data_IF_288236680883
#
_entry.id   IF_288236680883
#
_cell.length_a   1.000
_cell.length_b   1.000
_cell.length_c   1.000
_cell.angle_alpha   90.00
_cell.angle_beta   90.00
_cell.angle_gamma   90.00
#
_symmetry.space_group_name_H-M   'P 1'
#
loop_
_entity.id
_entity.type
_entity.pdbx_description
1 polymer ?
#
# COMPACT_ATOMS: atom_id res chain seq x y z
N UNK A 1 -31.18 -16.18 -9.52
CA UNK A 1 -31.47 -16.02 -8.19
C UNK A 1 -29.59 -16.24 -8.00
N UNK A 2 -29.29 -15.43 -7.26
CA UNK A 2 -27.36 -15.47 -7.20
C UNK A 2 -27.57 -16.53 -6.45
N UNK A 3 -26.14 -17.29 -7.10
CA UNK A 3 -25.61 -18.80 -5.93
C UNK A 3 -24.71 -18.18 -5.20
N UNK A 4 -24.04 -19.07 -4.33
CA UNK A 4 -22.70 -18.83 -3.37
C UNK A 4 -21.77 -18.32 -4.11
N UNK A 5 -21.54 -18.48 -4.70
CA UNK A 5 -19.90 -18.37 -5.93
C UNK A 5 -20.71 -16.92 -6.44
N UNK A 6 -21.15 -16.59 -6.94
CA UNK A 6 -21.66 -15.39 -7.18
C UNK A 6 -21.66 -14.20 -6.45
N UNK A 7 -22.27 -14.75 -4.82
CA UNK A 7 -22.26 -13.73 -3.70
C UNK A 7 -20.83 -13.71 -3.07
N UNK A 8 -20.12 -15.19 -3.10
CA UNK A 8 -18.60 -14.85 -3.04
C UNK A 8 -17.66 -13.71 -3.79
N UNK A 9 -17.70 -13.70 -4.69
CA UNK A 9 -17.32 -12.54 -5.51
C UNK A 9 -17.86 -11.07 -5.53
N UNK A 10 -18.92 -11.38 -5.25
CA UNK A 10 -19.28 -9.86 -5.36
C UNK A 10 -19.11 -9.18 -3.65
N UNK A 11 -18.87 -10.12 -2.77
CA UNK A 11 -18.22 -9.75 -1.05
C UNK A 11 -16.89 -9.44 -1.75
N UNK A 12 -15.93 -10.42 -2.35
CA UNK A 12 -14.32 -10.11 -2.35
C UNK A 12 -14.89 -8.87 -3.40
N UNK A 13 -15.06 -8.18 -4.46
CA UNK A 13 -14.93 -7.17 -5.29
C UNK A 13 -15.43 -6.35 -5.14
N UNK A 14 -16.59 -5.72 -4.16
CA UNK A 14 -17.06 -4.64 -3.06
C UNK A 14 -16.00 -4.24 -2.14
N UNK A 15 -14.99 -5.18 -1.32
CA UNK A 15 -14.00 -5.52 -0.70
C UNK A 15 -12.84 -4.48 -0.70
N UNK A 16 -12.47 -5.34 -2.28
CA UNK A 16 -11.27 -5.00 -2.83
C UNK A 16 -11.61 -3.68 -3.39
N UNK A 17 -12.31 -3.40 -4.26
CA UNK A 17 -12.42 -2.11 -4.78
C UNK A 17 -13.14 -0.76 -3.73
N UNK A 18 -13.24 -1.17 -2.79
CA UNK A 18 -13.54 -0.05 -1.09
C UNK A 18 -11.99 0.19 -0.94
N UNK A 19 -10.92 -1.17 -0.56
CA UNK A 19 -10.07 -1.01 0.12
C UNK A 19 -8.89 0.37 -0.85
N UNK A 20 -9.11 -0.16 -2.37
CA UNK A 20 -8.34 0.17 -3.41
C UNK A 20 -8.94 1.84 -3.41
N UNK A 21 -9.50 2.27 -3.08
CA UNK A 21 -9.98 3.47 -2.59
C UNK A 21 -9.43 4.51 -1.70
N UNK A 22 -8.42 3.93 -0.84
CA UNK A 22 -7.74 4.59 -0.17
C UNK A 22 -6.25 3.93 -0.30
N UNK A 23 -5.78 2.92 -0.59
CA UNK A 23 -4.39 2.29 -1.34
C UNK A 23 -3.56 3.23 -2.32
N UNK A 24 -4.24 3.83 -3.20
CA UNK A 24 -3.40 4.59 -3.92
C UNK A 24 -3.10 6.06 -3.35
N UNK A 25 -4.12 6.10 -2.96
CA UNK A 25 -4.15 8.04 -2.01
C UNK A 25 -2.93 7.95 -0.75
N UNK A 26 -2.82 6.80 0.15
CA UNK A 26 -1.68 5.95 0.76
C UNK A 26 -0.46 6.54 0.17
N UNK A 27 -0.28 5.15 -1.33
CA UNK A 27 1.13 5.44 -2.20
C UNK A 27 1.45 7.01 -2.46
N UNK A 28 0.54 7.88 -2.83
CA UNK A 28 0.83 8.76 -3.50
C UNK A 28 1.10 9.81 -2.54
N UNK A 29 0.29 10.30 -1.12
CA UNK A 29 0.81 10.85 -0.18
C UNK A 29 2.09 10.81 0.23
N UNK A 30 2.16 9.68 0.91
CA UNK A 30 3.70 9.36 1.55
C UNK A 30 4.53 9.59 1.09
N UNK A 31 4.92 9.88 -0.59
CA UNK A 31 5.91 9.91 -1.14
C UNK A 31 6.00 11.46 -1.15
N UNK A 32 5.10 11.87 -1.40
CA UNK A 32 4.65 13.67 -1.48
C UNK A 32 5.52 14.55 0.07
N UNK A 33 4.36 13.53 1.08
CA UNK A 33 5.40 14.34 2.36
C UNK A 33 6.73 14.10 2.57
N UNK A 34 7.67 12.71 2.24
CA UNK A 34 9.00 12.23 2.41
C UNK A 34 9.69 13.59 1.25
N UNK A 35 8.93 14.08 0.23
CA UNK A 35 9.40 14.94 -0.51
C UNK A 35 9.51 16.26 0.23
N UNK A 36 8.50 16.57 0.82
CA UNK A 36 8.07 18.30 1.34
C UNK A 36 8.75 18.11 2.23
N UNK A 37 9.70 16.75 3.45
CA UNK A 37 10.10 16.97 4.59
C UNK A 37 11.69 17.04 4.54
N UNK A 38 12.21 16.18 3.32
CA UNK A 38 13.32 16.62 2.68
C UNK A 38 13.82 18.34 2.53
N UNK A 39 12.73 18.70 1.58
CA UNK A 39 12.93 20.05 1.13
C UNK A 39 12.89 20.93 2.89
N UNK A 40 12.28 20.87 3.69
CA UNK A 40 12.14 21.08 5.01
C UNK A 40 13.54 21.35 5.38
N UNK A 41 13.92 19.79 5.20
CA UNK A 41 15.42 19.27 6.44
C UNK A 41 16.63 20.20 5.72
N UNK A 42 16.59 20.08 4.31
CA UNK A 42 17.43 20.74 3.50
C UNK A 42 17.47 22.04 3.45
N UNK A 43 16.34 22.92 3.69
CA UNK A 43 15.99 24.60 3.06
C UNK A 43 16.20 25.00 4.42
N UNK A 44 15.90 24.42 5.78
CA UNK A 44 15.47 24.76 7.07
C UNK A 44 14.14 25.47 6.71
N UNK A 45 13.45 25.82 5.86
CA UNK A 45 12.31 27.06 5.42
C UNK A 45 10.94 26.11 6.28
N UNK A 46 10.30 26.75 7.61
CA UNK A 46 9.33 25.50 8.49
C UNK A 46 7.84 25.69 7.38
N UNK A 47 7.88 26.42 6.76
CA UNK A 47 6.36 26.33 5.66
C UNK A 47 6.57 24.99 5.24
N UNK A 48 7.42 24.27 4.31
CA UNK A 48 7.81 23.00 4.22
C UNK A 48 7.15 21.89 5.18
N UNK A 49 7.55 22.18 6.45
CA UNK A 49 7.27 21.36 7.63
C UNK A 49 5.82 21.59 8.25
N UNK A 50 5.31 23.21 7.77
CA UNK A 50 3.90 22.87 7.96
C UNK A 50 2.78 22.35 6.80
N UNK A 51 2.86 22.83 5.49
CA UNK A 51 2.74 21.56 4.68
C UNK A 51 3.34 19.88 4.92
N UNK A 52 4.32 19.38 5.51
CA UNK A 52 4.02 18.13 5.72
C UNK A 52 2.87 17.72 7.03
N UNK A 53 3.01 18.35 7.63
CA UNK A 53 1.77 18.47 9.04
C UNK A 53 0.44 18.38 8.49
N UNK A 54 0.44 19.12 7.61
CA UNK A 54 -1.22 19.93 6.85
C UNK A 54 -1.41 18.36 6.04
N UNK A 55 -0.58 17.73 5.37
CA UNK A 55 -1.04 17.12 4.50
C UNK A 55 -1.32 15.77 5.30
N UNK A 56 -0.06 15.46 5.96
CA UNK A 56 -0.28 14.43 6.79
C UNK A 56 -1.44 14.16 7.78
N UNK A 57 -2.30 14.66 8.23
CA UNK A 57 -3.67 15.18 8.59
C UNK A 57 -4.36 14.07 7.64
N UNK A 58 -4.78 14.84 6.25
CA UNK A 58 -5.24 14.21 5.37
C UNK A 58 -4.80 12.25 5.35
N UNK A 59 -3.43 12.60 4.83
CA UNK A 59 -2.50 10.92 4.83
C UNK A 59 -3.42 9.88 5.90
N UNK A 60 -3.22 10.74 7.41
CA UNK A 60 -3.88 9.70 8.34
C UNK A 60 -4.95 8.87 8.39
N UNK A 61 -6.05 9.81 7.92
CA UNK A 61 -7.42 10.15 8.04
C UNK A 61 -7.34 8.77 7.05
N UNK A 62 -7.04 9.02 5.78
CA UNK A 62 -7.09 7.88 4.70
C UNK A 62 -6.41 6.10 5.29
N UNK A 63 -5.26 7.00 5.73
CA UNK A 63 -4.35 5.47 5.89
C UNK A 63 -5.33 4.36 6.94
N UNK A 64 -5.98 5.40 8.29
CA UNK A 64 -6.83 4.51 9.03
C UNK A 64 -7.64 3.65 8.27
N UNK A 65 -8.73 3.91 7.31
CA UNK A 65 -9.50 3.50 6.71
C UNK A 65 -8.69 2.09 5.72
N UNK A 66 -7.33 2.71 5.07
CA UNK A 66 -7.03 1.81 4.08
C UNK A 66 -6.56 0.46 5.12
N UNK A 67 -5.69 0.79 6.35
CA UNK A 67 -5.55 -0.76 7.10
C UNK A 67 -7.03 -1.16 7.82
N UNK A 68 -7.56 -0.56 8.05
CA UNK A 68 -9.61 -1.27 8.36
C UNK A 68 -9.79 -2.26 7.61
N UNK A 69 -9.70 -1.82 6.34
CA UNK A 69 -10.57 -2.14 4.60
C UNK A 69 -9.07 -3.58 4.61
N UNK A 70 -7.90 -3.06 4.43
CA UNK A 70 -6.99 -4.08 3.99
C UNK A 70 -6.87 -5.57 5.35
N UNK A 71 -7.62 -5.46 6.43
CA UNK A 71 -7.55 -6.59 7.43
C UNK A 71 -9.16 -7.54 6.60
N UNK A 72 -9.85 -6.79 6.26
CA UNK A 72 -11.13 -7.55 5.93
C UNK A 72 -10.39 -8.28 4.75
N UNK A 73 -9.78 -7.71 3.74
CA UNK A 73 -9.49 -8.25 2.35
C UNK A 73 -8.22 -9.21 3.07
N UNK A 74 -8.02 -9.48 3.87
CA UNK A 74 -6.53 -10.25 4.26
C UNK A 74 -6.91 -11.98 4.48
N UNK A 75 -8.48 -11.82 5.65
CA UNK A 75 -9.17 -12.86 6.29
C UNK A 75 -9.99 -13.81 5.22
N UNK A 76 -10.59 -12.50 4.06
CA UNK A 76 -11.35 -12.79 3.33
C UNK A 76 -10.49 -14.22 1.82
N UNK A 77 -9.50 -14.21 1.77
CA UNK A 77 -9.40 -15.48 1.58
C UNK A 77 -9.43 -16.52 2.16
N UNK A 78 -9.11 -16.90 3.93
CA UNK A 78 -9.33 -17.93 4.32
C UNK A 78 -11.21 -18.20 4.59
N UNK A 79 -11.99 -17.36 4.61
CA UNK A 79 -13.39 -16.91 4.80
C UNK A 79 -13.94 -17.80 3.77
N UNK A 80 -14.01 -17.28 2.85
CA UNK A 80 -15.01 -17.50 1.25
C UNK A 80 -14.06 -18.18 0.42
N UNK A 81 -12.86 -18.49 0.42
CA UNK A 81 -12.08 -18.88 -0.56
C UNK A 81 -11.36 -20.09 0.16
N UNK A 82 -11.39 -20.97 1.00
CA UNK A 82 -11.24 -21.92 1.60
C UNK A 82 -10.30 -22.96 0.67
N UNK A 83 -11.07 -23.31 -0.20
CA UNK A 83 -10.42 -24.17 -1.32
C UNK A 83 -9.12 -23.91 -2.00
N UNK A 84 -9.63 -22.67 -2.39
CA UNK A 84 -8.00 -21.68 -3.27
C UNK A 84 -6.99 -21.47 -2.24
N UNK A 85 -7.70 -21.15 -0.74
CA UNK A 85 -6.25 -21.08 0.24
C UNK A 85 -5.41 -22.10 0.20
N UNK A 86 -6.19 -23.31 0.32
CA UNK A 86 -5.50 -24.99 0.64
C UNK A 86 -4.58 -25.55 -0.44
N UNK A 87 -5.22 -25.28 -2.13
CA UNK A 87 -4.86 -25.04 -3.89
C UNK A 87 -3.48 -24.80 -3.65
N UNK A 88 -3.61 -22.99 -3.17
CA UNK A 88 -2.03 -22.62 -3.68
C UNK A 88 -1.69 -21.49 -2.65
N UNK A 89 -1.97 -22.19 -1.41
CA UNK A 89 -1.38 -21.73 -0.61
C UNK A 89 -0.13 -21.10 -0.05
N UNK A 90 0.33 -22.66 -0.11
CA UNK A 90 2.45 -22.59 -0.41
C UNK A 90 2.92 -21.50 -1.19
N UNK A 91 2.23 -21.42 -2.37
CA UNK A 91 3.02 -20.03 -3.22
C UNK A 91 2.31 -19.01 -3.00
N UNK A 92 1.00 -18.77 -2.56
CA UNK A 92 0.29 -17.58 -2.66
C UNK A 92 0.27 -16.61 -1.09
N UNK A 93 0.73 -18.06 -0.14
CA UNK A 93 0.41 -17.25 1.27
C UNK A 93 1.90 -16.95 1.68
N UNK A 94 3.23 -17.41 0.91
CA UNK A 94 3.90 -16.51 1.73
C UNK A 94 4.63 -15.40 0.87
N UNK A 95 4.73 -14.49 -0.41
CA UNK A 95 4.26 -13.51 -0.56
C UNK A 95 3.65 -12.39 0.59
N UNK A 96 2.28 -12.95 1.34
CA UNK A 96 1.57 -12.14 1.75
C UNK A 96 2.16 -12.33 3.13
N UNK A 97 2.84 -13.17 3.67
CA UNK A 97 3.33 -13.43 5.10
C UNK A 97 4.54 -12.14 4.94
N UNK A 98 5.19 -12.47 3.66
CA UNK A 98 6.25 -11.15 3.35
C UNK A 98 5.95 -10.09 3.89
N UNK A 99 5.01 -9.62 2.87
CA UNK A 99 4.26 -8.28 3.09
C UNK A 99 4.16 -7.91 4.32
N UNK A 100 3.72 -8.96 5.36
CA UNK A 100 3.66 -8.37 6.77
C UNK A 100 4.53 -8.26 7.32
N UNK A 101 5.58 -9.03 7.27
CA UNK A 101 6.73 -9.23 8.39
C UNK A 101 7.97 -8.01 7.34
N UNK A 102 7.51 -7.65 6.54
CA UNK A 102 8.67 -6.95 5.70
C UNK A 102 8.01 -5.32 5.80
N UNK A 103 7.03 -5.02 5.32
CA UNK A 103 6.04 -3.97 5.01
C UNK A 103 5.43 -3.32 5.96
N UNK A 104 3.99 -4.40 6.15
CA UNK A 104 3.32 -3.67 7.48
C UNK A 104 3.83 -3.24 8.67
N UNK A 105 4.77 -4.28 9.69
CA UNK A 105 5.67 -4.00 10.77
C UNK A 105 6.19 -2.27 10.58
N UNK A 106 7.02 -2.36 9.04
CA UNK A 106 7.97 -1.05 8.72
C UNK A 106 6.96 0.58 9.08
N UNK A 107 5.65 0.17 8.16
CA UNK A 107 5.16 1.26 7.34
C UNK A 107 4.37 1.43 8.98
N UNK A 108 3.17 0.50 9.36
CA UNK A 108 2.65 0.76 10.72
C UNK A 108 3.47 1.19 11.99
N UNK A 109 4.73 0.69 12.28
CA UNK A 109 5.41 1.45 13.23
C UNK A 109 5.68 2.31 13.22
N UNK A 110 6.35 2.98 12.09
CA UNK A 110 7.03 4.17 11.53
C UNK A 110 5.73 5.68 11.68
N UNK A 111 4.94 5.08 11.15
CA UNK A 111 3.39 6.63 10.84
C UNK A 111 3.21 6.15 12.13
N UNK A 112 3.10 6.06 13.44
CA UNK A 112 3.12 6.36 14.36
C UNK A 112 4.19 6.82 15.29
N UNK A 113 5.35 7.06 14.72
CA UNK A 113 6.37 7.72 14.87
C UNK A 113 6.36 9.26 13.77
N UNK A 114 5.58 9.30 12.36
CA UNK A 114 5.69 9.85 11.42
C UNK A 114 4.81 10.91 12.40
N UNK A 115 3.66 11.08 13.18
CA UNK A 115 2.34 11.59 13.45
C UNK A 115 2.71 12.11 15.00
N UNK A 116 3.89 11.35 15.80
CA UNK A 116 3.83 11.50 17.36
C UNK A 116 5.51 12.21 17.71
N UNK A 117 6.36 12.13 16.43
CA UNK A 117 7.90 12.26 16.78
C UNK A 117 8.05 13.37 16.55
N UNK A 118 7.56 14.45 16.06
CA UNK A 118 7.90 16.10 15.62
C UNK A 118 8.33 16.98 16.82
N UNK A 119 8.39 15.93 18.25
CA UNK A 119 9.02 16.90 19.74
C UNK A 119 10.20 15.79 19.93
N UNK A 120 10.26 14.68 20.02
CA UNK A 120 10.91 13.38 20.21
C UNK A 120 12.11 13.17 19.28
N UNK A 121 12.41 13.60 18.39
CA UNK A 121 13.17 13.13 17.03
C UNK A 121 13.77 14.20 16.20
N UNK A 122 14.96 14.14 16.48
CA UNK A 122 15.46 15.65 15.56
C UNK A 122 14.99 15.11 13.86
N UNK A 123 15.25 16.54 13.33
CA UNK A 123 15.05 16.58 11.77
C UNK A 123 15.18 15.64 11.06
N UNK A 124 16.36 15.32 11.18
CA UNK A 124 16.92 14.00 10.05
C UNK A 124 16.38 12.56 10.27
N UNK A 125 16.04 12.40 12.05
CA UNK A 125 15.55 11.07 12.39
C UNK A 125 14.37 10.81 11.70
N UNK A 126 13.61 12.08 11.89
CA UNK A 126 11.88 12.24 11.65
C UNK A 126 11.93 12.19 9.76
N UNK A 127 12.39 12.48 9.39
CA UNK A 127 12.99 12.00 7.60
C UNK A 127 12.92 11.22 7.63
N UNK A 128 13.74 10.65 8.36
CA UNK A 128 14.68 9.30 8.05
C UNK A 128 12.86 8.23 8.24
N UNK A 129 12.14 8.42 9.63
CA UNK A 129 11.08 7.81 9.74
C UNK A 129 10.10 8.47 8.73
N UNK A 130 10.06 9.17 7.42
CA UNK A 130 8.70 9.47 7.16
C UNK A 130 9.26 8.75 5.55
N UNK A 131 10.64 8.19 5.17
CA UNK A 131 11.31 7.82 4.02
C UNK A 131 10.95 6.00 4.47
N UNK A 132 11.40 6.00 5.49
CA UNK A 132 10.72 4.72 6.53
C UNK A 132 9.27 3.83 5.92
N UNK A 133 8.61 4.43 6.09
CA UNK A 133 6.80 4.38 5.68
C UNK A 133 7.16 4.56 4.47
N UNK A 134 7.40 5.26 3.42
CA UNK A 134 7.20 5.54 2.08
C UNK A 134 7.65 4.55 1.27
N UNK A 135 8.61 3.73 1.54
CA UNK A 135 9.49 2.61 1.68
C UNK A 135 8.68 1.12 2.01
N UNK A 136 8.08 1.38 2.93
CA UNK A 136 6.76 0.17 3.90
C UNK A 136 5.87 0.24 2.82
N UNK A 137 4.99 1.20 2.71
CA UNK A 137 3.96 1.16 1.85
C UNK A 137 4.27 0.71 0.23
N UNK A 138 5.47 0.86 -0.63
CA UNK A 138 6.03 0.40 -2.07
C UNK A 138 6.37 -1.24 -1.45
N UNK A 139 7.15 -0.84 -0.68
CA UNK A 139 7.21 -2.96 -0.02
C UNK A 139 6.28 -3.59 -0.01
N UNK A 140 4.73 -3.48 0.98
CA UNK A 140 3.57 -3.90 0.52
C UNK A 140 3.13 -4.08 -0.79
N UNK A 141 3.19 -2.84 -1.48
CA UNK A 141 2.84 -3.09 -3.01
C UNK A 141 3.34 -4.24 -3.74
N UNK A 142 4.66 -4.15 -3.69
CA UNK A 142 5.80 -5.31 -4.21
C UNK A 142 5.17 -6.36 -3.85
N UNK A 143 4.77 -7.17 -2.60
CA UNK A 143 4.33 -8.45 -2.55
C UNK A 143 3.01 -8.25 -2.89
N UNK A 144 1.94 -7.71 -2.24
CA UNK A 144 0.48 -8.11 -3.06
C UNK A 144 1.00 -8.01 -4.23
N UNK A 145 1.22 -7.55 -5.02
CA UNK A 145 1.49 -7.58 -6.39
C UNK A 145 2.37 -8.50 -7.15
N UNK A 146 3.01 -8.87 -6.40
CA UNK A 146 3.48 -10.38 -6.34
C UNK A 146 2.43 -11.79 -6.45
N UNK A 147 1.96 -11.71 -5.46
CA UNK A 147 0.83 -12.71 -5.12
C UNK A 147 0.30 -12.80 -6.54
N UNK A 148 -0.86 -11.90 -6.58
CA UNK A 148 -1.65 -11.44 -7.61
C UNK A 148 -0.89 -11.43 -9.44
N UNK A 149 0.07 -11.03 -9.59
CA UNK A 149 0.55 -11.27 -10.86
C UNK A 149 1.08 -12.76 -11.05
N UNK A 150 1.11 -13.85 -9.64
CA UNK A 150 1.42 -15.20 -9.94
C UNK A 150 0.20 -15.68 -10.38
N UNK A 151 -0.97 -14.88 -9.71
CA UNK A 151 -2.28 -15.56 -9.79
C UNK A 151 -2.43 -15.52 -11.26
N UNK A 152 -2.23 -14.59 -12.13
CA UNK A 152 -2.00 -14.07 -13.42
C UNK A 152 -1.34 -14.85 -14.26
N UNK A 153 -0.37 -15.52 -14.10
CA UNK A 153 0.87 -16.54 -14.81
C UNK A 153 1.70 -17.30 -13.86
N UNK A 154 1.43 -18.45 -13.64
CA UNK A 154 1.80 -19.68 -11.90
C UNK A 154 3.13 -19.61 -12.60
N UNK A 155 4.43 -18.91 -12.57
CA UNK A 155 5.71 -19.37 -12.55
C UNK A 155 5.96 -20.01 -11.01
N UNK A 156 7.08 -20.66 -11.11
CA UNK A 156 8.08 -21.37 -10.39
C UNK A 156 6.62 -22.30 -9.34
N UNK A 157 5.65 -23.00 -10.05
CA UNK A 157 4.94 -23.73 -8.86
C UNK A 157 4.59 -24.93 -10.01
N UNK A 158 4.20 -26.27 -9.28
CA UNK A 158 3.86 -27.67 -9.57
C UNK A 158 2.98 -28.24 -9.37
N UNK A 159 2.23 -29.13 -9.44
CA UNK A 159 0.63 -29.41 -9.05
C UNK A 159 1.67 -30.92 -8.23
N UNK A 160 1.22 -31.52 -7.60
CA UNK A 160 1.27 -32.47 -6.66
C UNK A 160 0.33 -33.47 -6.08
N UNK A 161 0.38 -34.85 -6.63
CA UNK A 161 -0.77 -35.31 -6.72
C UNK A 161 -1.20 -36.35 -5.30
N UNK A 162 -0.09 -36.28 -4.65
CA UNK A 162 0.10 -37.04 -3.15
C UNK A 162 -0.87 -35.91 -2.00
N UNK A 163 -0.48 -34.74 -2.53
CA UNK A 163 -1.32 -33.56 -1.71
C UNK A 163 -2.12 -32.74 -2.04
N UNK A 164 -2.56 -32.83 -3.39
CA UNK A 164 -3.36 -32.52 -4.32
C UNK A 164 -4.17 -30.74 -3.69
N UNK A 165 -2.77 -30.23 -3.97
CA UNK A 165 -2.32 -28.92 -4.26
C UNK A 165 -1.31 -28.51 -5.05
N UNK A 166 -0.67 -27.39 -5.08
CA UNK A 166 0.03 -26.27 -6.26
C UNK A 166 1.07 -26.52 -5.08
N UNK A 167 2.42 -26.49 -5.35
CA UNK A 167 3.96 -26.59 -4.49
C UNK A 167 4.89 -25.61 -5.05
N UNK A 168 5.46 -24.98 -4.47
CA UNK A 168 6.29 -23.95 -4.95
C UNK A 168 8.01 -24.54 -5.70
N UNK A 169 8.62 -24.44 -6.41
CA UNK A 169 9.29 -24.92 -6.94
C UNK A 169 10.62 -24.14 -7.16
N UNK A 170 10.16 -22.74 -7.16
CA UNK A 170 11.48 -21.72 -7.17
C UNK A 170 10.84 -20.19 -6.49
N UNK A 171 11.41 -20.15 -5.28
CA UNK A 171 10.66 -18.61 -5.25
C UNK A 171 10.87 -17.59 -5.88
N UNK A 172 12.32 -17.72 -6.50
CA UNK A 172 12.78 -16.41 -7.41
C UNK A 172 11.99 -16.58 -8.60
N UNK A 173 11.47 -17.61 -9.39
CA UNK A 173 10.77 -16.67 -10.29
C UNK A 173 8.94 -16.59 -10.32
N UNK A 174 8.88 -16.57 -9.28
CA UNK A 174 7.68 -15.95 -7.75
C UNK A 174 8.04 -15.02 -7.95
N UNK A 175 8.91 -14.52 -7.65
CA UNK A 175 9.44 -12.80 -7.01
C UNK A 175 9.80 -12.27 -8.57
N UNK A 176 10.68 -13.06 -9.45
CA UNK A 176 10.86 -12.11 -10.69
C UNK A 176 9.95 -12.28 -11.90
N UNK A 177 8.52 -12.76 -11.39
CA UNK A 177 7.83 -12.65 -12.95
C UNK A 177 7.09 -11.75 -13.56
N UNK A 178 7.12 -11.99 -14.59
CA UNK A 178 7.15 -10.53 -15.54
C UNK A 178 5.69 -9.65 -15.62
N UNK A 179 4.96 -10.53 -14.99
CA UNK A 179 3.77 -10.11 -14.87
C UNK A 179 3.49 -9.45 -13.75
N UNK A 180 4.15 -9.88 -12.64
CA UNK A 180 4.12 -9.39 -11.23
C UNK A 180 5.12 -7.98 -11.46
N UNK A 181 6.18 -7.81 -12.11
CA UNK A 181 6.85 -6.35 -12.56
C UNK A 181 5.92 -5.33 -12.80
N UNK A 182 5.43 -5.52 -14.14
CA UNK A 182 4.81 -5.05 -15.17
C UNK A 182 3.25 -4.22 -14.08
N UNK A 183 2.48 -4.87 -13.29
CA UNK A 183 1.60 -4.61 -12.46
C UNK A 183 2.33 -3.65 -11.37
N UNK A 184 3.27 -4.05 -10.71
CA UNK A 184 4.35 -3.14 -9.51
C UNK A 184 3.97 -1.73 -10.01
N UNK A 185 5.20 -1.32 -11.16
CA UNK A 185 5.44 -0.41 -11.84
C UNK A 185 3.87 0.40 -11.89
N UNK A 186 3.19 -0.15 -12.88
CA UNK A 186 1.62 0.49 -13.08
C UNK A 186 1.31 0.89 -12.29
N UNK A 187 0.67 0.06 -11.16
CA UNK A 187 0.06 -0.05 -9.69
C UNK A 187 0.34 1.58 -8.95
N UNK A 188 1.39 1.26 -9.09
CA UNK A 188 2.80 1.97 -8.14
C UNK A 188 3.06 3.75 -8.62
N UNK A 189 2.81 3.69 -9.66
CA UNK A 189 2.85 4.86 -10.59
C UNK A 189 1.34 5.62 -10.63
N UNK A 190 0.37 4.61 -10.79
CA UNK A 190 -1.16 4.87 -10.68
C UNK A 190 -0.94 5.94 -9.17
N UNK A 191 -0.38 5.15 -8.51
CA UNK A 191 -1.34 5.54 -7.15
C UNK A 191 -0.52 6.98 -6.88
N UNK A 192 0.92 7.18 -7.30
CA UNK A 192 1.92 8.35 -7.32
C UNK A 192 0.94 9.82 -7.97
N UNK A 193 0.09 9.36 -9.01
CA UNK A 193 -0.61 10.39 -10.04
C UNK A 193 -1.81 10.46 -9.37
N UNK A 194 -2.63 9.66 -8.35
CA UNK A 194 -3.54 10.04 -7.81
C UNK A 194 -3.30 10.64 -6.50
N UNK A 195 -1.96 10.46 -5.52
CA UNK A 195 -1.70 11.62 -4.52
C UNK A 195 -1.49 12.76 -5.03
N UNK A 196 -0.90 12.78 -6.42
CA UNK A 196 -0.35 14.16 -7.18
C UNK A 196 -1.51 15.03 -7.41
N UNK A 197 -2.64 14.33 -7.75
CA UNK A 197 -3.78 15.01 -8.48
C UNK A 197 -4.76 15.81 -7.01
N UNK A 198 -4.71 14.65 -6.14
CA UNK A 198 -5.26 15.45 -4.92
C UNK A 198 -5.07 16.25 -4.55
N UNK A 199 -3.32 16.38 -4.29
CA UNK A 199 -2.95 17.66 -3.78
C UNK A 199 -2.86 18.97 -4.37
N UNK A 200 -2.69 18.44 -5.77
CA UNK A 200 -2.89 19.78 -7.02
C UNK A 200 -4.73 20.09 -6.93
N UNK A 201 -5.38 19.39 -6.77
CA UNK A 201 -6.96 19.70 -7.06
C UNK A 201 -7.20 20.78 -6.13
N UNK A 202 -7.09 20.41 -4.23
CA UNK A 202 -7.31 20.92 -3.37
C UNK A 202 -6.36 22.21 -2.88
N UNK A 203 -5.23 22.50 -3.51
CA UNK A 203 -4.04 23.71 -3.58
C UNK A 203 -4.67 24.25 -4.57
N UNK A 204 -5.28 23.81 -5.99
CA UNK A 204 -5.88 24.85 -6.76
C UNK A 204 -7.41 25.29 -6.47
N UNK A 205 -8.29 25.09 -5.72
CA UNK A 205 -9.35 25.58 -5.19
C UNK A 205 -8.51 26.09 -3.67
N UNK A 206 -8.07 26.18 -3.08
CA UNK A 206 -7.40 27.20 -1.95
C UNK A 206 -6.95 28.77 -2.26
N UNK A 207 -6.38 28.03 -3.50
CA UNK A 207 -5.79 29.46 -4.50
C UNK A 207 -7.12 29.93 -5.19
N UNK A 208 -7.63 29.86 -5.76
CA UNK A 208 -9.53 29.89 -6.26
C UNK A 208 -10.08 31.02 -5.15
N UNK A 209 -9.64 30.54 -4.11
CA UNK A 209 -10.26 30.75 -3.14
C UNK A 209 -9.94 31.86 -1.88
N UNK A 210 -8.44 32.00 -2.80
CA UNK A 210 -7.91 33.29 -2.14
C UNK A 210 -7.12 32.71 -0.35
N UNK A 211 -7.02 31.64 0.00
CA UNK A 211 -7.13 31.23 1.44
C UNK A 211 -5.54 30.26 0.88
N UNK A 212 -5.16 30.13 2.45
CA UNK A 212 -4.16 28.79 2.80
C UNK A 212 -2.86 29.03 1.71
N UNK A 213 -2.46 29.96 1.24
CA UNK A 213 -1.92 30.24 -0.24
C UNK A 213 -0.28 29.78 0.23
N UNK A 214 0.26 29.66 1.33
CA UNK A 214 1.74 29.21 1.92
C UNK A 214 1.46 27.67 2.05
N UNK A 215 -0.12 26.84 2.18
CA UNK A 215 -0.28 25.72 1.91
C UNK A 215 -0.45 24.93 0.69
N UNK A 216 -0.99 25.75 -0.38
CA UNK A 216 -1.55 25.66 -1.32
C UNK A 216 -0.45 24.96 -2.30
#
# INVERSE_FOLDING_TARGET
MWDVIDLSRWQFALTALYHFLFVPLTLGLIFLLAIMETIYVVTGKTIYRDMTRFWGKLFGINFALGVATGLTMEFQFGTNWSFYSNYVGDIFGAPLAMEALMAFFLESTFVGLFFFGWQRLNKYQHLLVTWLVAFGSNLSALWILNANGWMQYPTGAHFDIDTLRMEMTSFSELVFNPVSQVKFVHTVMAGYVTGAMFIMAISAWYLLRGRERDVA
#
